data_IF_805978863998
#
_entry.id   IF_805978863998
#
_cell.length_a   1.000
_cell.length_b   1.000
_cell.length_c   1.000
_cell.angle_alpha   90.00
_cell.angle_beta   90.00
_cell.angle_gamma   90.00
#
_symmetry.space_group_name_H-M   'P 1'
#
loop_
_entity.id
_entity.type
_entity.pdbx_description
1 polymer ?
#
# COMPACT_ATOMS: atom_id res chain seq x y z
N UNK A 1 6.76 -24.79 -6.12
CA UNK A 1 6.71 -23.68 -6.86
C UNK A 1 5.71 -22.66 -6.42
N UNK A 2 6.52 -21.99 -5.82
CA UNK A 2 5.93 -20.42 -5.47
C UNK A 2 5.36 -19.69 -6.36
N UNK A 3 4.21 -19.89 -6.90
CA UNK A 3 3.85 -18.89 -8.17
C UNK A 3 4.37 -17.37 -8.07
N UNK A 4 4.57 -16.13 -9.60
CA UNK A 4 4.60 -15.12 -8.90
C UNK A 4 3.30 -14.37 -8.97
N UNK A 5 3.51 -13.06 -7.80
CA UNK A 5 2.42 -12.07 -7.88
C UNK A 5 1.04 -11.84 -8.78
N UNK A 6 2.17 -11.45 -9.65
CA UNK A 6 1.52 -11.28 -11.43
C UNK A 6 0.63 -12.60 -11.91
N UNK A 7 1.33 -13.88 -11.85
CA UNK A 7 0.35 -14.93 -11.70
C UNK A 7 -0.95 -15.38 -11.03
N UNK A 8 -0.82 -14.98 -9.73
CA UNK A 8 -2.11 -14.98 -9.39
C UNK A 8 -2.98 -13.63 -9.20
N UNK A 9 -2.93 -12.95 -10.15
CA UNK A 9 -3.69 -12.00 -10.48
C UNK A 9 -4.12 -12.21 -11.85
N UNK A 10 -3.34 -12.65 -12.78
CA UNK A 10 -4.22 -13.10 -14.35
C UNK A 10 -5.09 -14.40 -14.01
N UNK A 11 -4.83 -15.44 -12.90
CA UNK A 11 -5.95 -16.26 -12.51
C UNK A 11 -7.33 -15.83 -11.48
N UNK A 12 -7.30 -14.91 -11.19
CA UNK A 12 -7.92 -14.18 -10.40
C UNK A 12 -9.05 -13.86 -11.49
N UNK A 13 -8.39 -12.99 -12.77
CA UNK A 13 -8.93 -12.38 -13.88
C UNK A 13 -9.53 -13.40 -14.47
N UNK A 14 -9.20 -14.82 -14.88
CA UNK A 14 -10.11 -16.29 -15.40
C UNK A 14 -11.12 -16.60 -14.50
N UNK A 15 -10.76 -16.02 -12.80
CA UNK A 15 -11.83 -17.17 -12.07
C UNK A 15 -13.29 -16.25 -12.02
N UNK A 16 -12.73 -14.72 -11.83
CA UNK A 16 -14.13 -13.43 -12.47
C UNK A 16 -14.91 -13.77 -14.17
N UNK A 17 -14.28 -14.87 -14.88
CA UNK A 17 -15.14 -14.97 -16.49
C UNK A 17 -14.15 -14.04 -17.54
N UNK A 18 -13.39 -13.05 -16.87
CA UNK A 18 -12.99 -11.93 -18.05
C UNK A 18 -11.60 -12.94 -18.73
N UNK A 19 -11.09 -12.39 -20.19
CA UNK A 19 -10.60 -12.78 -20.85
C UNK A 19 -9.14 -12.24 -20.83
N UNK A 20 -8.18 -12.78 -20.28
CA UNK A 20 -7.04 -11.98 -19.91
C UNK A 20 -6.15 -11.87 -21.41
N UNK A 21 -6.37 -12.29 -22.11
CA UNK A 21 -5.62 -11.84 -23.20
C UNK A 21 -6.44 -10.42 -24.36
N UNK A 22 -7.29 -9.94 -23.65
CA UNK A 22 -7.62 -8.75 -24.00
C UNK A 22 -7.02 -7.48 -23.95
N UNK A 23 -6.89 -6.94 -24.86
CA UNK A 23 -5.65 -5.98 -24.93
C UNK A 23 -5.36 -4.65 -23.96
N UNK A 24 -6.63 -4.29 -23.42
CA UNK A 24 -6.77 -3.82 -21.73
C UNK A 24 -6.31 -4.32 -20.60
N UNK A 25 -6.07 -5.99 -20.41
CA UNK A 25 -6.18 -6.60 -19.62
C UNK A 25 -4.54 -7.73 -19.26
N UNK A 26 -4.04 -7.36 -20.86
CA UNK A 26 -2.45 -8.03 -21.47
C UNK A 26 -1.27 -7.62 -19.74
N UNK A 27 -1.32 -6.44 -19.31
CA UNK A 27 -0.56 -6.03 -18.48
C UNK A 27 -1.20 -5.76 -17.25
N UNK A 28 -2.38 -6.39 -16.91
CA UNK A 28 -3.03 -5.92 -15.47
C UNK A 28 -2.90 -6.60 -14.43
N UNK A 29 -2.31 -8.03 -15.06
CA UNK A 29 -1.57 -8.95 -14.04
C UNK A 29 -0.54 -8.33 -13.18
N UNK A 30 0.71 -7.47 -14.30
CA UNK A 30 1.81 -6.93 -13.70
C UNK A 30 1.33 -5.72 -12.75
N UNK A 31 0.37 -5.04 -13.44
CA UNK A 31 0.36 -3.60 -13.03
C UNK A 31 -0.35 -4.20 -11.50
N UNK A 32 -1.53 -4.61 -11.59
CA UNK A 32 -1.87 -5.20 -10.17
C UNK A 32 -0.74 -5.99 -9.16
N UNK A 33 -0.14 -6.98 -9.69
CA UNK A 33 0.66 -6.88 -8.54
C UNK A 33 1.82 -6.05 -8.09
N UNK A 34 2.21 -4.96 -8.87
CA UNK A 34 3.01 -4.10 -8.73
C UNK A 34 2.58 -3.01 -7.35
N UNK A 35 0.95 -2.52 -7.79
CA UNK A 35 0.35 -1.78 -7.11
C UNK A 35 -0.30 -2.52 -5.51
N UNK A 36 -0.20 -3.65 -5.83
CA UNK A 36 -0.10 -4.33 -3.89
C UNK A 36 1.29 -4.11 -2.99
N UNK A 37 2.29 -5.14 -3.98
CA UNK A 37 3.63 -4.63 -3.42
C UNK A 37 3.85 -3.12 -2.92
N UNK A 38 3.35 -1.82 -4.04
CA UNK A 38 3.33 -0.53 -3.36
C UNK A 38 2.59 -0.26 -2.33
N UNK A 39 1.54 -1.00 -1.91
CA UNK A 39 -0.34 -0.97 -1.00
C UNK A 39 1.06 -1.42 0.08
N UNK A 40 1.90 -2.25 0.15
CA UNK A 40 2.32 -3.22 1.19
C UNK A 40 3.88 -2.67 1.42
N UNK A 41 4.26 -1.67 0.90
CA UNK A 41 6.07 -1.39 0.96
C UNK A 41 6.23 -1.01 2.24
N UNK A 42 5.34 -0.65 3.37
CA UNK A 42 5.18 -0.26 4.40
C UNK A 42 6.30 -1.46 5.26
N UNK A 43 5.57 -2.65 4.96
CA UNK A 43 6.45 -3.88 5.96
C UNK A 43 7.97 -3.95 5.84
N UNK A 44 8.40 -3.61 4.57
CA UNK A 44 10.05 -3.51 4.64
C UNK A 44 10.52 -2.14 4.76
N UNK A 45 9.98 -1.37 5.44
CA UNK A 45 10.17 0.05 6.05
C UNK A 45 10.78 -0.13 7.26
N UNK A 46 12.00 0.46 7.15
CA UNK A 46 12.86 0.85 8.77
C UNK A 46 12.60 1.90 9.60
N UNK A 47 11.72 2.67 10.59
CA UNK A 47 11.58 3.63 11.32
C UNK A 47 12.71 3.97 11.83
N UNK A 48 14.38 4.05 11.71
CA UNK A 48 15.17 4.66 12.29
C UNK A 48 15.60 5.24 10.86
N UNK A 49 15.66 4.93 9.69
CA UNK A 49 16.11 5.40 8.18
C UNK A 49 14.99 6.57 8.29
N UNK A 50 13.43 6.10 8.43
CA UNK A 50 12.10 7.16 8.13
C UNK A 50 12.02 8.93 8.96
N UNK A 51 12.94 8.31 10.21
CA UNK A 51 12.64 9.27 11.21
C UNK A 51 14.00 9.85 11.01
N UNK A 52 15.37 9.51 10.30
CA UNK A 52 16.46 9.60 9.72
C UNK A 52 17.32 11.16 10.83
N UNK A 53 17.22 10.85 12.07
CA UNK A 53 18.06 11.91 13.29
C UNK A 53 17.22 13.39 12.67
N UNK A 54 15.90 13.22 12.56
CA UNK A 54 15.18 14.59 12.55
C UNK A 54 14.32 15.14 13.87
N UNK A 55 15.38 14.81 15.35
CA UNK A 55 15.22 14.93 16.34
C UNK A 55 16.09 16.57 17.01
N UNK A 56 15.32 17.30 17.38
CA UNK A 56 15.46 18.47 17.66
C UNK A 56 14.91 18.73 19.19
N UNK A 57 16.50 20.14 19.62
CA UNK A 57 15.89 20.06 21.30
C UNK A 57 14.89 21.19 21.03
N UNK A 58 14.08 21.16 22.49
CA UNK A 58 12.78 21.90 22.01
C UNK A 58 12.61 22.42 23.89
N UNK A 59 12.49 24.00 23.83
CA UNK A 59 12.31 24.42 25.13
C UNK A 59 10.71 24.40 25.06
N UNK A 60 10.23 24.23 24.11
CA UNK A 60 8.31 24.03 24.24
C UNK A 60 7.92 23.09 24.65
N UNK A 61 7.11 23.25 26.03
CA UNK A 61 6.66 22.57 26.79
C UNK A 61 4.88 21.82 26.81
N UNK A 62 4.59 22.83 25.86
CA UNK A 62 3.14 22.87 25.21
C UNK A 62 2.91 21.61 24.13
N UNK A 63 1.71 21.57 24.23
CA UNK A 63 0.98 20.10 23.43
C UNK A 63 1.31 20.57 21.61
N UNK A 64 2.04 19.93 20.90
CA UNK A 64 2.07 20.01 19.39
C UNK A 64 1.26 19.33 18.69
N UNK A 65 0.08 19.88 17.63
CA UNK A 65 -0.62 19.00 16.90
C UNK A 65 -0.56 18.74 15.71
N UNK A 66 -0.73 17.81 15.07
CA UNK A 66 -0.42 17.65 13.56
C UNK A 66 -1.91 16.94 13.11
N UNK A 67 -2.49 17.27 12.30
CA UNK A 67 -3.87 17.13 11.99
C UNK A 67 -4.25 17.24 10.34
N UNK A 68 -4.84 16.48 10.36
CA UNK A 68 -5.67 15.98 8.30
C UNK A 68 -4.83 15.60 7.78
N UNK A 69 -3.73 14.70 8.30
CA UNK A 69 -2.87 13.69 7.83
C UNK A 69 -3.91 13.00 6.90
N UNK A 70 -3.39 13.23 5.34
CA UNK A 70 -4.15 11.90 4.66
C UNK A 70 -3.34 10.58 4.76
N UNK A 71 -4.81 9.85 4.83
CA UNK A 71 -4.45 8.32 5.53
C UNK A 71 -4.98 7.67 4.00
N UNK A 72 -4.39 6.55 3.45
CA UNK A 72 -4.54 5.35 2.33
C UNK A 72 -3.96 3.87 3.17
N UNK A 73 -4.82 2.57 3.14
CA UNK A 73 -4.44 1.32 3.77
C UNK A 73 -5.32 0.33 3.22
N UNK A 74 -5.29 -0.80 3.75
CA UNK A 74 -5.49 -1.41 3.12
C UNK A 74 -6.43 -2.66 4.42
N UNK A 75 -7.76 -3.14 4.30
CA UNK A 75 -8.76 -4.08 4.98
C UNK A 75 -8.05 -5.14 4.66
N UNK A 76 -7.35 -6.08 5.65
CA UNK A 76 -6.71 -7.10 5.54
C UNK A 76 -7.73 -8.22 5.87
N UNK A 77 -9.27 -8.12 5.91
CA UNK A 77 -10.14 -8.86 5.47
C UNK A 77 -10.83 -9.13 4.49
N UNK A 78 -10.36 -7.89 3.36
CA UNK A 78 -11.15 -7.96 2.20
C UNK A 78 -10.50 -7.45 1.55
N UNK A 79 -8.86 -7.22 1.16
CA UNK A 79 -8.05 -6.16 0.73
C UNK A 79 -8.63 -5.10 -0.11
N UNK A 80 -9.60 -4.60 0.56
CA UNK A 80 -10.09 -3.35 -0.47
C UNK A 80 -9.32 -2.04 0.61
N UNK A 81 -9.76 -0.50 0.40
CA UNK A 81 -9.00 0.33 0.67
C UNK A 81 -9.94 0.66 1.89
N UNK A 82 -9.11 1.74 2.82
CA UNK A 82 -9.94 2.54 3.32
C UNK A 82 -9.26 3.82 3.36
N UNK A 83 -10.13 4.80 3.50
CA UNK A 83 -9.56 6.31 3.34
C UNK A 83 -9.50 6.69 4.69
N UNK A 84 -9.04 8.15 4.95
CA UNK A 84 -8.86 8.76 5.90
C UNK A 84 -7.97 9.90 6.30
N UNK A 85 -8.48 10.46 7.65
CA UNK A 85 -7.43 11.20 7.95
C UNK A 85 -6.85 10.46 9.47
N UNK A 86 -5.12 11.11 9.55
CA UNK A 86 -4.63 10.81 11.32
C UNK A 86 -4.84 12.11 12.00
N UNK A 87 -4.49 11.86 12.78
CA UNK A 87 -4.41 13.46 14.00
C UNK A 87 -3.49 12.94 15.06
N UNK A 88 -2.45 13.56 15.19
CA UNK A 88 -1.31 12.89 16.11
C UNK A 88 -0.76 14.15 16.98
#
# INVERSE_FOLDING_TARGET
MTLSLPHHYREILKGLGEDPEREGLLDTPKRAAKAMQYLCHGYEQNLEEIVNGALFASDNDEMVILKDIELYSLCEHHLLPFIGKAHV
#
